data_IF_448663374777
#
_entry.id   IF_448663374777
#
_cell.length_a   1.000
_cell.length_b   1.000
_cell.length_c   1.000
_cell.angle_alpha   90.00
_cell.angle_beta   90.00
_cell.angle_gamma   90.00
#
_symmetry.space_group_name_H-M   'P 1'
#
loop_
_entity.id
_entity.type
_entity.pdbx_description
1 polymer ?
#
# COMPACT_ATOMS: atom_id res chain seq x y z
N UNK A 1 12.59 13.22 51.14
CA UNK A 1 13.15 12.76 50.35
C UNK A 1 14.64 13.05 50.57
N UNK A 2 15.41 11.90 50.45
CA UNK A 2 17.24 12.77 50.56
C UNK A 2 17.44 12.69 49.19
N UNK A 3 18.10 13.95 48.96
CA UNK A 3 18.89 14.52 47.88
C UNK A 3 19.72 13.76 47.03
N UNK A 4 19.47 13.23 45.51
CA UNK A 4 20.38 12.46 45.04
C UNK A 4 21.41 12.43 45.02
N UNK A 5 22.73 11.66 44.94
CA UNK A 5 23.77 12.48 44.97
C UNK A 5 24.56 11.81 43.67
N UNK A 6 25.00 12.57 43.13
CA UNK A 6 25.97 12.27 42.19
C UNK A 6 27.18 10.77 42.31
N UNK A 7 26.89 10.01 41.07
CA UNK A 7 27.41 8.89 41.46
C UNK A 7 26.59 7.67 42.04
N UNK A 8 25.79 8.06 42.94
CA UNK A 8 25.08 7.08 44.00
C UNK A 8 23.90 6.37 43.14
N UNK A 9 24.19 5.24 43.68
CA UNK A 9 23.51 3.79 42.82
C UNK A 9 22.84 3.31 43.84
N UNK A 10 21.12 2.85 43.49
CA UNK A 10 20.12 2.61 44.20
C UNK A 10 19.18 1.32 43.43
N UNK A 11 18.39 0.60 44.28
CA UNK A 11 17.78 -0.17 43.38
C UNK A 11 16.46 0.69 42.57
N UNK A 12 16.47 0.23 41.16
CA UNK A 12 15.03 0.97 40.53
C UNK A 12 14.06 0.81 41.34
N UNK A 13 13.58 -0.06 42.30
CA UNK A 13 12.42 -0.02 42.87
C UNK A 13 12.29 0.95 43.75
N UNK A 14 13.53 1.48 44.29
CA UNK A 14 13.31 2.59 45.22
C UNK A 14 12.78 4.27 44.55
N UNK A 15 13.33 3.92 43.77
CA UNK A 15 12.59 5.41 42.94
C UNK A 15 11.70 4.82 41.99
N UNK A 16 11.03 3.93 42.26
CA UNK A 16 9.51 3.69 41.08
C UNK A 16 10.18 3.21 39.90
N UNK A 17 11.29 3.06 39.30
CA UNK A 17 11.52 1.96 38.04
C UNK A 17 11.69 0.60 38.17
N UNK A 18 10.63 0.16 37.59
CA UNK A 18 10.37 -1.41 37.86
C UNK A 18 10.95 -2.14 36.68
N UNK A 19 11.79 -1.70 35.91
CA UNK A 19 12.10 -2.43 34.58
C UNK A 19 13.55 -2.58 35.18
N UNK A 20 14.44 -1.98 36.01
CA UNK A 20 16.16 -1.99 36.09
C UNK A 20 16.46 -2.47 37.74
N UNK A 21 17.38 -3.49 38.03
CA UNK A 21 17.48 -3.92 39.13
C UNK A 21 18.32 -2.36 39.60
N UNK A 22 19.14 -2.02 38.96
CA UNK A 22 20.13 -1.18 39.59
C UNK A 22 20.27 -0.09 38.33
N UNK A 23 19.92 1.38 39.43
CA UNK A 23 20.52 2.93 38.37
C UNK A 23 21.04 3.81 39.19
N UNK A 24 21.94 4.05 38.11
CA UNK A 24 23.52 5.25 38.83
C UNK A 24 22.66 6.96 38.44
N UNK A 25 22.46 7.94 39.23
CA UNK A 25 22.77 9.11 39.00
C UNK A 25 23.69 9.54 38.54
N UNK A 26 23.41 10.21 37.39
CA UNK A 26 24.22 10.63 36.56
C UNK A 26 23.98 11.49 35.32
N UNK A 27 25.03 13.10 35.33
CA UNK A 27 24.81 13.90 34.48
C UNK A 27 24.51 13.55 32.97
N UNK A 28 24.00 14.07 31.75
CA UNK A 28 24.13 14.03 30.81
C UNK A 28 25.25 14.55 30.03
N UNK A 29 26.70 13.91 29.56
CA UNK A 29 27.46 14.39 29.06
C UNK A 29 27.82 15.67 27.69
N UNK A 30 26.31 16.06 27.26
CA UNK A 30 25.76 17.01 26.58
C UNK A 30 25.57 18.01 27.05
N UNK A 31 24.32 18.03 27.97
CA UNK A 31 24.00 18.84 28.36
C UNK A 31 23.62 19.32 30.45
N UNK A 32 24.58 18.31 30.68
CA UNK A 32 24.72 18.38 32.02
C UNK A 32 23.42 18.07 32.95
N UNK A 33 22.54 17.56 32.14
CA UNK A 33 21.44 17.55 33.88
C UNK A 33 21.21 16.33 34.06
N UNK A 34 21.54 15.99 35.04
CA UNK A 34 21.33 15.35 36.17
C UNK A 34 19.97 13.87 35.32
N UNK A 35 20.24 12.76 36.05
CA UNK A 35 19.12 11.79 35.70
C UNK A 35 19.67 10.24 36.44
N UNK A 36 18.82 9.99 36.63
CA UNK A 36 19.13 7.81 37.18
C UNK A 36 19.10 7.33 35.81
N UNK A 37 20.30 6.64 35.47
CA UNK A 37 20.49 5.87 33.99
C UNK A 37 20.45 4.21 34.82
N UNK A 38 20.01 3.90 34.07
CA UNK A 38 20.29 1.99 34.34
C UNK A 38 21.39 1.23 34.12
N UNK A 39 21.80 0.86 34.64
CA UNK A 39 23.40 -0.45 34.99
C UNK A 39 23.26 -1.55 34.08
N UNK A 40 23.83 -1.63 33.32
CA UNK A 40 23.40 -2.84 32.53
C UNK A 40 24.94 -3.53 32.74
N UNK A 41 24.93 -4.73 33.23
CA UNK A 41 26.23 -5.49 32.73
C UNK A 41 27.73 -4.96 33.33
N UNK A 42 27.36 -3.92 34.55
CA UNK A 42 28.45 -3.05 35.59
C UNK A 42 28.51 -1.37 34.82
N UNK A 43 28.04 -1.34 33.68
CA UNK A 43 27.93 0.33 33.05
C UNK A 43 26.91 1.30 32.78
N UNK A 44 26.98 2.24 33.00
CA UNK A 44 24.95 3.09 32.68
C UNK A 44 25.06 2.86 31.07
N UNK A 45 24.24 2.42 30.80
CA UNK A 45 23.55 1.83 29.33
C UNK A 45 23.65 2.72 28.75
N UNK A 46 23.43 4.57 28.77
CA UNK A 46 23.61 5.44 27.92
C UNK A 46 24.37 6.90 29.30
N UNK A 47 25.14 7.24 28.53
CA UNK A 47 26.00 8.81 29.07
C UNK A 47 25.45 9.75 28.30
N UNK A 48 24.30 9.50 27.54
CA UNK A 48 23.78 10.94 27.32
C UNK A 48 22.02 11.11 27.56
N UNK A 49 21.47 11.61 27.46
CA UNK A 49 20.13 11.85 27.51
C UNK A 49 19.12 11.50 26.50
N UNK A 50 17.85 10.73 26.25
CA UNK A 50 17.20 10.61 25.30
C UNK A 50 17.72 11.97 24.11
N UNK A 51 17.08 13.27 24.22
CA UNK A 51 16.77 14.39 23.65
C UNK A 51 18.45 14.52 23.35
N UNK A 52 19.35 14.38 23.90
CA UNK A 52 21.12 14.74 23.70
C UNK A 52 21.29 13.37 22.50
N UNK A 53 21.55 12.68 23.30
CA UNK A 53 21.40 10.95 22.33
C UNK A 53 20.68 11.11 20.58
N UNK A 54 19.51 11.51 20.75
CA UNK A 54 18.74 12.10 19.05
C UNK A 54 19.52 13.02 18.25
N UNK A 55 19.86 13.65 18.82
CA UNK A 55 20.88 15.24 18.10
C UNK A 55 22.06 14.46 17.57
N UNK A 56 22.46 13.51 18.42
CA UNK A 56 23.52 12.33 18.05
C UNK A 56 23.60 11.57 17.23
N UNK A 57 22.38 10.92 17.20
CA UNK A 57 22.59 9.30 16.33
C UNK A 57 22.32 10.40 15.21
N UNK A 58 23.49 9.29 14.32
CA UNK A 58 23.98 9.12 13.16
C UNK A 58 22.94 8.17 12.53
N UNK A 59 21.76 8.13 12.64
CA UNK A 59 20.84 7.07 11.69
C UNK A 59 20.85 8.27 10.64
N UNK A 60 22.01 7.44 9.58
CA UNK A 60 21.40 7.50 8.25
C UNK A 60 20.25 6.91 8.16
N UNK A 61 18.98 7.92 8.01
CA UNK A 61 18.03 8.06 7.63
C UNK A 61 18.40 8.25 6.65
N UNK A 62 18.47 6.44 6.05
CA UNK A 62 18.59 6.21 4.32
C UNK A 62 17.18 6.47 3.42
N UNK A 63 17.44 7.51 2.94
CA UNK A 63 16.45 8.54 2.26
C UNK A 63 17.12 8.36 0.53
N UNK A 64 16.10 8.19 -0.17
CA UNK A 64 16.28 7.71 -1.40
C UNK A 64 17.02 6.45 -1.86
N UNK A 65 18.10 6.61 -2.27
CA UNK A 65 18.46 5.40 -2.62
C UNK A 65 19.29 5.08 -2.09
N UNK A 66 19.88 5.53 -0.86
CA UNK A 66 20.54 5.12 0.22
C UNK A 66 19.63 3.65 1.19
N UNK A 67 17.96 3.95 0.87
CA UNK A 67 17.21 3.02 1.80
C UNK A 67 17.08 1.92 1.15
N UNK A 68 17.54 0.60 1.65
CA UNK A 68 16.74 -0.67 0.91
C UNK A 68 15.59 -0.90 0.84
N UNK A 69 14.69 -0.17 1.34
CA UNK A 69 13.56 -0.32 0.57
C UNK A 69 13.21 0.90 -0.40
N UNK A 70 13.58 1.37 -1.07
CA UNK A 70 13.77 2.34 -2.25
C UNK A 70 13.46 1.70 -3.36
N UNK A 71 12.32 1.79 -4.27
CA UNK A 71 12.04 0.98 -5.15
C UNK A 71 11.80 2.21 -6.06
N UNK A 72 13.06 3.00 -6.40
CA UNK A 72 13.15 3.98 -7.63
C UNK A 72 12.32 4.56 -7.34
N UNK A 73 12.10 5.24 -5.79
CA UNK A 73 11.19 6.63 -5.91
C UNK A 73 9.73 6.25 -5.81
N UNK A 74 9.28 4.89 -6.22
CA UNK A 74 7.84 4.70 -6.46
C UNK A 74 7.00 4.47 -4.87
N UNK A 75 6.26 4.98 -4.68
CA UNK A 75 5.41 4.51 -3.95
C UNK A 75 3.95 4.79 -3.87
N UNK A 76 3.10 3.94 -3.38
CA UNK A 76 1.77 3.70 -3.48
C UNK A 76 0.68 4.43 -3.24
N UNK A 77 0.17 4.91 -4.01
CA UNK A 77 -0.95 5.90 -3.48
C UNK A 77 -1.99 5.95 -3.38
N UNK A 78 -3.11 6.70 -2.44
CA UNK A 78 -4.74 5.69 -2.33
C UNK A 78 -4.92 5.66 -3.65
N UNK A 79 -6.48 4.46 -3.57
CA UNK A 79 -7.22 3.89 -4.49
C UNK A 79 -6.05 2.93 -5.57
N UNK A 80 -5.10 2.61 -5.53
CA UNK A 80 -4.19 1.86 -6.04
C UNK A 80 -3.04 2.23 -7.25
N UNK A 81 -3.37 3.71 -7.13
CA UNK A 81 -2.25 4.51 -7.89
C UNK A 81 -0.79 4.61 -7.51
N UNK A 82 0.01 4.76 -8.41
CA UNK A 82 1.48 4.40 -8.28
C UNK A 82 2.10 6.19 -8.15
N UNK A 83 2.75 6.50 -7.54
CA UNK A 83 3.50 8.08 -7.75
C UNK A 83 4.96 7.69 -7.62
N UNK A 84 5.38 8.09 -8.30
CA UNK A 84 7.21 8.60 -8.39
C UNK A 84 7.63 9.80 -8.53
N UNK A 85 8.94 9.95 -7.25
CA UNK A 85 9.54 11.00 -6.96
C UNK A 85 10.07 11.88 -8.09
N UNK A 86 9.81 13.21 -8.55
CA UNK A 86 10.65 13.76 -9.30
C UNK A 86 11.47 14.95 -8.67
N UNK A 87 12.79 15.14 -9.40
CA UNK A 87 13.79 15.98 -9.11
C UNK A 87 13.71 17.00 -9.92
N UNK A 88 14.34 18.54 -9.27
CA UNK A 88 14.12 19.92 -9.94
C UNK A 88 14.85 19.35 -11.81
N UNK A 89 15.55 18.36 -11.77
CA UNK A 89 16.11 18.17 -13.29
C UNK A 89 15.69 17.27 -13.92
N UNK A 90 14.41 16.60 -13.57
CA UNK A 90 13.56 15.70 -14.38
C UNK A 90 12.63 16.79 -15.10
N UNK A 91 12.46 16.08 -16.50
CA UNK A 91 11.91 16.91 -17.63
C UNK A 91 10.19 16.85 -17.31
N UNK A 92 9.59 16.57 -16.48
CA UNK A 92 8.50 16.79 -15.97
C UNK A 92 8.06 16.67 -14.45
N UNK A 93 9.19 17.77 -13.76
CA UNK A 93 8.81 18.10 -12.57
C UNK A 93 7.67 18.54 -11.95
N UNK A 94 7.44 19.81 -13.59
CA UNK A 94 6.42 21.02 -13.10
C UNK A 94 5.30 19.60 -13.20
N UNK A 95 4.70 18.33 -13.45
CA UNK A 95 3.52 18.04 -13.14
C UNK A 95 3.92 17.39 -11.31
N UNK A 96 4.59 17.51 -10.56
CA UNK A 96 5.17 17.13 -9.60
C UNK A 96 4.37 17.62 -8.40
N UNK A 97 3.50 16.94 -7.25
CA UNK A 97 2.92 18.25 -6.14
C UNK A 97 4.13 18.25 -5.05
N UNK A 98 3.72 19.48 -4.74
CA UNK A 98 4.36 20.18 -3.65
C UNK A 98 5.81 18.74 -2.55
N UNK A 99 5.29 18.17 -2.38
CA UNK A 99 6.09 16.54 -1.64
C UNK A 99 6.95 16.51 -2.73
N UNK A 100 7.16 16.88 -4.20
CA UNK A 100 8.05 16.49 -5.19
C UNK A 100 7.51 14.91 -5.84
N UNK A 101 6.79 14.67 -5.73
CA UNK A 101 5.77 13.71 -6.75
C UNK A 101 5.17 13.34 -7.26
N UNK A 102 4.99 12.74 -8.60
CA UNK A 102 3.87 12.92 -9.80
C UNK A 102 3.12 11.70 -9.83
N UNK A 103 2.38 11.76 -10.47
CA UNK A 103 1.47 10.30 -10.68
C UNK A 103 2.17 9.60 -11.91
N UNK A 104 2.39 8.53 -11.48
CA UNK A 104 3.34 7.37 -12.73
C UNK A 104 2.43 7.67 -14.12
N UNK A 105 1.06 6.97 -13.85
CA UNK A 105 0.50 7.18 -15.36
C UNK A 105 0.22 8.36 -16.12
N UNK A 106 0.26 9.48 -14.93
CA UNK A 106 0.87 10.85 -16.31
C UNK A 106 1.70 10.75 -16.67
N UNK A 107 3.16 10.22 -16.11
CA UNK A 107 4.26 10.96 -16.47
C UNK A 107 4.60 10.03 -17.40
N UNK A 108 3.88 8.71 -17.66
CA UNK A 108 4.21 7.90 -18.63
C UNK A 108 3.07 7.80 -19.70
N UNK A 109 2.12 8.42 -19.36
CA UNK A 109 1.66 9.26 -21.06
C UNK A 109 1.94 10.69 -21.48
N UNK A 110 2.95 11.60 -20.69
CA UNK A 110 3.60 13.19 -20.68
C UNK A 110 5.10 11.88 -21.79
N UNK A 111 5.63 11.34 -21.20
CA UNK A 111 6.78 10.87 -21.55
C UNK A 111 6.17 10.29 -23.56
N UNK A 112 5.12 9.54 -23.85
CA UNK A 112 4.50 9.50 -24.64
C UNK A 112 3.78 10.54 -25.91
N UNK A 113 3.82 11.49 -25.18
CA UNK A 113 3.05 12.52 -26.26
C UNK A 113 4.49 13.94 -26.10
N UNK A 114 5.61 13.82 -25.47
CA UNK A 114 6.69 13.99 -25.49
C UNK A 114 6.66 15.62 -24.38
N UNK A 115 5.59 15.98 -24.14
CA UNK A 115 5.04 17.18 -23.50
C UNK A 115 4.08 16.75 -21.96
N UNK A 116 4.51 17.70 -20.94
CA UNK A 116 3.82 18.07 -19.42
C UNK A 116 2.12 17.98 -20.02
N UNK A 117 1.67 16.88 -19.37
CA UNK A 117 0.13 17.46 -18.95
C UNK A 117 -0.85 18.19 -18.50
N UNK A 118 -1.46 19.06 -19.11
CA UNK A 118 -1.81 20.08 -18.52
C UNK A 118 -2.93 19.34 -17.07
N UNK A 119 -3.16 20.45 -16.21
CA UNK A 119 -4.32 19.99 -14.97
C UNK A 119 -5.43 19.51 -15.48
N UNK A 120 -6.20 19.33 -16.63
CA UNK A 120 -7.51 19.75 -17.17
C UNK A 120 -7.66 17.78 -17.61
N UNK A 121 -6.08 17.45 -18.26
CA UNK A 121 -6.16 16.38 -18.83
C UNK A 121 -5.87 15.39 -17.94
N UNK A 122 -7.06 14.40 -18.06
CA UNK A 122 -7.16 13.36 -17.35
C UNK A 122 -6.41 11.51 -18.26
N UNK A 123 -6.10 10.79 -17.68
CA UNK A 123 -5.24 9.93 -17.78
C UNK A 123 -6.19 8.73 -16.86
N UNK A 124 -6.70 7.70 -18.21
CA UNK A 124 -7.93 6.54 -17.78
C UNK A 124 -7.19 5.41 -17.93
N UNK A 125 -7.65 4.99 -17.44
CA UNK A 125 -6.48 2.89 -17.18
C UNK A 125 -7.76 1.84 -17.99
N UNK A 126 -7.99 1.85 -19.21
CA UNK A 126 -8.54 1.08 -20.02
C UNK A 126 -8.91 -0.48 -19.27
N UNK A 127 -8.50 -1.06 -18.88
CA UNK A 127 -8.39 -2.37 -18.34
C UNK A 127 -9.22 -1.81 -16.55
N UNK A 128 -9.12 -0.95 -16.44
CA UNK A 128 -9.82 -0.68 -14.80
C UNK A 128 -8.68 -0.75 -13.48
N UNK A 129 -7.34 -1.57 -14.04
CA UNK A 129 -6.54 -1.82 -13.17
C UNK A 129 -5.31 -0.14 -13.03
N UNK A 130 -5.16 0.21 -12.01
CA UNK A 130 -4.56 1.39 -11.82
C UNK A 130 -2.94 1.37 -11.48
N UNK A 131 -2.43 0.26 -11.21
CA UNK A 131 -1.44 0.31 -11.32
C UNK A 131 -0.55 -0.37 -12.45
N UNK A 132 -1.20 -1.06 -13.79
CA UNK A 132 -0.74 -1.16 -14.51
C UNK A 132 -1.01 0.07 -15.77
N UNK A 133 0.83 0.56 -15.37
CA UNK A 133 0.52 2.11 -16.47
C UNK A 133 1.04 1.83 -17.73
N UNK A 134 0.89 0.81 -18.87
CA UNK A 134 1.98 0.34 -19.58
C UNK A 134 1.04 1.32 -20.78
N UNK A 135 1.67 2.11 -21.92
CA UNK A 135 0.70 3.34 -22.55
C UNK A 135 -0.14 2.66 -23.24
N UNK A 136 -0.07 1.36 -23.60
CA UNK A 136 -1.36 0.47 -24.46
C UNK A 136 -2.73 0.48 -23.83
N UNK A 137 -2.62 1.05 -22.06
CA UNK A 137 -3.64 0.49 -21.06
C UNK A 137 -4.30 1.96 -20.77
N UNK A 138 -3.62 3.09 -21.39
CA UNK A 138 -3.17 4.44 -20.64
C UNK A 138 -4.20 4.92 -21.88
N UNK A 139 -5.20 6.14 -21.48
CA UNK A 139 -6.03 6.73 -22.42
C UNK A 139 -5.88 7.95 -21.96
N UNK A 140 -5.93 9.04 -22.53
CA UNK A 140 -5.82 10.58 -22.42
C UNK A 140 -7.48 11.43 -23.20
N UNK A 141 -8.05 11.85 -21.81
CA UNK A 141 -9.39 12.03 -21.84
C UNK A 141 -9.37 13.41 -21.35
N UNK A 142 -10.39 13.65 -21.31
CA UNK A 142 -11.08 15.49 -21.11
C UNK A 142 -12.14 14.95 -19.67
N UNK A 143 -11.82 15.81 -18.34
CA UNK A 143 -12.93 15.39 -17.47
C UNK A 143 -14.28 15.11 -17.64
N UNK A 144 -14.99 15.53 -18.22
CA UNK A 144 -16.02 15.43 -18.59
C UNK A 144 -16.62 13.86 -19.16
N UNK A 145 -15.58 13.34 -20.25
CA UNK A 145 -15.46 12.43 -20.62
C UNK A 145 -15.28 11.01 -19.65
N UNK A 146 -14.16 11.45 -18.77
CA UNK A 146 -13.60 10.25 -17.61
C UNK A 146 -14.77 9.76 -16.87
N UNK A 147 -15.93 11.08 -16.58
CA UNK A 147 -16.88 10.44 -15.82
C UNK A 147 -18.00 9.86 -16.36
N UNK A 148 -18.07 9.78 -17.57
CA UNK A 148 -19.12 8.87 -18.13
C UNK A 148 -18.73 7.98 -18.13
N UNK A 149 -17.35 7.52 -19.37
CA UNK A 149 -16.73 6.78 -19.59
C UNK A 149 -16.88 5.58 -18.24
N UNK A 150 -16.21 5.82 -16.90
CA UNK A 150 -15.56 5.43 -16.03
C UNK A 150 -17.52 4.78 -15.54
N UNK A 151 -18.11 5.69 -15.78
CA UNK A 151 -19.72 5.05 -15.52
C UNK A 151 -19.80 3.88 -16.65
N UNK A 152 -19.78 4.23 -17.50
CA UNK A 152 -19.77 3.18 -18.80
C UNK A 152 -19.27 1.93 -18.37
N UNK A 153 -18.31 1.85 -17.92
CA UNK A 153 -17.63 0.79 -18.00
C UNK A 153 -17.95 0.13 -16.74
N UNK A 154 -18.28 0.26 -15.58
CA UNK A 154 -18.57 -0.32 -14.53
C UNK A 154 -20.16 -0.82 -14.65
N UNK A 155 -21.47 -0.18 -15.93
CA UNK A 155 -22.74 -0.83 -16.03
C UNK A 155 -22.12 -1.81 -16.84
N UNK A 156 -21.02 -2.05 -17.76
CA UNK A 156 -20.87 -2.67 -18.87
C UNK A 156 -20.11 -4.33 -18.05
N UNK A 157 -19.22 -4.14 -17.38
CA UNK A 157 -18.64 -4.67 -16.19
C UNK A 157 -19.44 -5.79 -15.31
N UNK A 158 -20.75 -4.78 -14.94
CA UNK A 158 -21.93 -5.81 -13.94
C UNK A 158 -22.63 -6.49 -15.07
N UNK A 159 -22.87 -5.93 -16.12
CA UNK A 159 -24.01 -6.46 -17.42
C UNK A 159 -23.18 -7.90 -17.83
N UNK A 160 -21.71 -7.90 -18.03
CA UNK A 160 -21.32 -8.96 -18.62
C UNK A 160 -21.29 -10.31 -17.26
N UNK A 161 -20.81 -9.63 -15.92
CA UNK A 161 -20.84 -10.48 -14.84
C UNK A 161 -22.40 -10.97 -15.12
N UNK A 162 -23.36 -10.68 -15.03
CA UNK A 162 -24.93 -11.10 -15.17
C UNK A 162 -25.27 -12.23 -16.28
N UNK A 163 -24.74 -11.74 -17.25
CA UNK A 163 -24.46 -12.38 -18.86
C UNK A 163 -24.22 -13.71 -18.62
N UNK A 164 -22.70 -13.97 -17.74
CA UNK A 164 -21.86 -15.05 -17.66
C UNK A 164 -22.36 -16.07 -16.49
N UNK A 165 -22.97 -15.52 -15.51
CA UNK A 165 -24.02 -15.57 -14.37
C UNK A 165 -25.48 -16.79 -15.15
N UNK A 166 -25.80 -15.87 -15.68
CA UNK A 166 -27.01 -16.32 -16.68
C UNK A 166 -26.42 -17.39 -17.28
N UNK A 167 -25.47 -17.63 -17.80
CA UNK A 167 -25.17 -18.46 -19.19
C UNK A 167 -24.67 -19.90 -18.02
N UNK A 168 -23.98 -19.78 -16.63
CA UNK A 168 -24.05 -21.15 -15.72
C UNK A 168 -25.43 -21.76 -15.80
N UNK A 169 -26.44 -20.92 -15.58
CA UNK A 169 -27.91 -21.41 -15.26
C UNK A 169 -28.19 -22.25 -16.86
N UNK A 170 -28.35 -21.29 -17.61
CA UNK A 170 -28.57 -21.90 -19.11
C UNK A 170 -27.80 -23.67 -19.27
N UNK A 171 -26.79 -23.14 -18.86
CA UNK A 171 -25.92 -24.87 -19.34
C UNK A 171 -26.62 -25.91 -17.98
N UNK A 172 -26.88 -25.39 -17.00
CA UNK A 172 -27.47 -25.83 -15.59
C UNK A 172 -28.42 -26.98 -16.23
N UNK A 173 -29.49 -25.85 -16.29
CA UNK A 173 -30.82 -26.64 -17.17
C UNK A 173 -31.35 -27.11 -18.16
N UNK A 174 -29.92 -26.80 -19.37
CA UNK A 174 -29.77 -27.81 -20.44
C UNK A 174 -28.76 -29.40 -19.91
N UNK A 175 -28.49 -29.28 -19.19
CA UNK A 175 -27.85 -30.80 -18.46
C UNK A 175 -28.73 -31.29 -17.63
N UNK A 176 -29.53 -30.43 -17.10
CA UNK A 176 -30.97 -31.18 -16.25
C UNK A 176 -31.96 -31.92 -17.34
N UNK A 177 -31.98 -31.08 -18.23
CA UNK A 177 -33.38 -31.42 -19.25
C UNK A 177 -32.86 -32.84 -20.08
N UNK A 178 -31.52 -32.70 -20.51
CA UNK A 178 -30.27 -33.61 -20.91
C UNK A 178 -31.05 -35.08 -20.21
N UNK A 179 -30.73 -35.09 -18.81
CA UNK A 179 -31.05 -35.95 -17.83
C UNK A 179 -32.25 -36.72 -17.55
N UNK A 180 -33.42 -35.42 -17.85
CA UNK A 180 -35.52 -35.84 -17.93
C UNK A 180 -35.54 -36.35 -19.49
N UNK A 181 -34.59 -35.83 -20.43
CA UNK A 181 -35.14 -36.94 -21.83
C UNK A 181 -34.28 -38.53 -21.48
N UNK A 182 -33.15 -38.20 -21.29
CA UNK A 182 -32.31 -39.93 -21.10
C UNK A 182 -34.08 -40.64 -20.04
N UNK A 183 -34.15 -40.32 -19.23
CA UNK A 183 -35.09 -41.40 -18.28
C UNK A 183 -36.39 -41.08 -18.83
N UNK A 184 -36.70 -40.25 -20.13
CA UNK A 184 -37.80 -40.58 -20.42
C UNK A 184 -37.94 -41.28 -21.24
N UNK A 185 -37.12 -41.52 -22.11
CA UNK A 185 -36.83 -42.22 -23.36
C UNK A 185 -36.45 -44.00 -23.16
N UNK A 186 -35.81 -43.98 -21.89
CA UNK A 186 -35.45 -45.35 -21.17
C UNK A 186 -36.67 -46.00 -20.36
N UNK A 187 -37.55 -45.36 -19.97
CA UNK A 187 -38.79 -45.35 -19.07
C UNK A 187 -40.39 -45.79 -19.94
N UNK A 188 -40.26 -45.13 -20.74
CA UNK A 188 -40.94 -45.68 -22.01
C UNK A 188 -40.67 -47.27 -22.69
N UNK A 189 -39.51 -47.96 -22.73
CA UNK A 189 -38.66 -49.07 -23.69
C UNK A 189 -39.70 -50.15 -22.66
N UNK A 190 -40.02 -50.39 -21.95
CA UNK A 190 -40.81 -51.13 -21.11
C UNK A 190 -42.42 -51.63 -20.84
N UNK A 191 -43.03 -51.25 -22.38
CA UNK A 191 -44.33 -51.86 -22.76
C UNK A 191 -44.22 -53.23 -23.36
N UNK A 192 -43.87 -54.40 -22.79
CA UNK A 192 -43.77 -55.86 -23.95
C UNK A 192 -45.03 -55.87 -24.49
N UNK A 193 -45.02 -56.27 -25.96
CA UNK A 193 -46.10 -56.59 -26.31
C UNK A 193 -47.08 -57.68 -25.59
N UNK A 194 -48.29 -57.45 -25.32
CA UNK A 194 -49.06 -58.90 -25.22
C UNK A 194 -49.36 -59.65 -26.44
N UNK A 195 -48.80 -60.68 -25.66
CA UNK A 195 -48.77 -61.81 -26.94
C UNK A 195 -50.28 -62.88 -26.60
N UNK A 196 -51.05 -62.58 -27.81
CA UNK A 196 -52.42 -62.95 -27.56
C UNK A 196 -52.26 -64.93 -27.35
#
# INVERSE_FOLDING_TARGET
MAEARLGEIINGKEIGITDAHYVQYLPCIDCSKPRWVRIVKGKPQFTRCRSCGQRHATFSRHKGETNARWKGGRIGAGGGYVQVIQRPTDKFFIMAKANGYAMEHRLVMAEHLGRPLNPWEMVHHINGIRDDNRIENLRLISKLAHDEVTLIERKLKRLENKVSEQQKYINLLKWELKQLREKVYYGRGQVAPQKD
#
